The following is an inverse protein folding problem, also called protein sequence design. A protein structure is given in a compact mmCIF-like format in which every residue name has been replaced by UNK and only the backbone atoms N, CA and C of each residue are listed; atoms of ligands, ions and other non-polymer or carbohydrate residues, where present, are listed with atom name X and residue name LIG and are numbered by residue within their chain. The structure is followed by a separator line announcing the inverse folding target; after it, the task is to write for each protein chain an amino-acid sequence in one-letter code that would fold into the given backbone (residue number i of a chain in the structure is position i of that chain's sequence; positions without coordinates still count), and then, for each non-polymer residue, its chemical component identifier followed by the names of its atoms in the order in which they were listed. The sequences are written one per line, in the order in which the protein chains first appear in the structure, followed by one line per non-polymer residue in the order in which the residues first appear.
data_IF_511375394071
#
_entry.id   IF_511375394071
#
_cell.length_a   1.000
_cell.length_b   1.000
_cell.length_c   1.000
_cell.angle_alpha   90.00
_cell.angle_beta   90.00
_cell.angle_gamma   90.00
#
_symmetry.space_group_name_H-M   'P 1'
#
loop_
_entity.id
_entity.type
_entity.pdbx_description
1 polymer ?
#
# COMPACT_ATOMS: atom_id res chain seq x y z
N UNK A 1 7.57 -21.85 -37.34
CA UNK A 1 6.19 -21.10 -37.24
C UNK A 1 5.90 -20.92 -38.61
N UNK A 2 4.49 -21.45 -39.00
CA UNK A 2 4.08 -20.65 -39.82
C UNK A 2 3.41 -19.43 -39.45
N UNK A 3 3.81 -18.69 -40.65
CA UNK A 3 3.32 -17.21 -40.81
C UNK A 3 1.53 -16.94 -40.63
N UNK A 4 0.76 -18.03 -40.73
CA UNK A 4 -0.43 -17.77 -40.73
C UNK A 4 -0.80 -18.18 -39.44
N UNK A 5 0.00 -19.27 -38.93
CA UNK A 5 -0.70 -19.47 -37.27
C UNK A 5 -0.06 -18.04 -36.67
N UNK A 6 0.72 -17.20 -36.62
CA UNK A 6 0.88 -16.00 -36.12
C UNK A 6 -0.04 -15.17 -36.34
N UNK A 7 -0.41 -14.79 -37.20
CA UNK A 7 -1.40 -13.91 -37.66
C UNK A 7 -3.00 -14.29 -36.83
N UNK A 8 -3.46 -15.53 -36.60
CA UNK A 8 -4.69 -15.99 -35.81
C UNK A 8 -3.98 -15.82 -34.35
N UNK A 9 -3.20 -16.01 -33.52
CA UNK A 9 -3.04 -15.12 -32.05
C UNK A 9 -2.96 -14.43 -32.24
N UNK A 10 -2.27 -13.58 -32.92
CA UNK A 10 -2.66 -11.44 -32.57
C UNK A 10 -3.89 -10.94 -32.64
N UNK A 11 -4.75 -11.93 -33.79
CA UNK A 11 -6.29 -10.87 -33.66
C UNK A 11 -6.88 -11.85 -32.62
N UNK A 12 -6.22 -12.72 -31.73
CA UNK A 12 -7.31 -13.39 -30.35
C UNK A 12 -6.96 -12.62 -29.34
N UNK A 13 -5.33 -11.93 -29.57
CA UNK A 13 -5.15 -11.06 -28.10
C UNK A 13 -5.69 -9.39 -28.40
N UNK A 14 -5.67 -9.49 -29.56
CA UNK A 14 -6.40 -8.12 -29.47
C UNK A 14 -8.17 -7.91 -30.03
N UNK A 15 -8.63 -9.07 -29.58
CA UNK A 15 -9.87 -9.12 -29.83
C UNK A 15 -10.37 -9.36 -28.02
N UNK A 16 -9.30 -9.87 -26.96
CA UNK A 16 -9.17 -9.88 -25.63
C UNK A 16 -8.75 -8.96 -25.29
N UNK A 17 -7.79 -8.17 -25.69
CA UNK A 17 -7.62 -6.63 -25.45
C UNK A 17 -8.88 -5.68 -25.77
N UNK A 18 -9.77 -5.66 -26.48
CA UNK A 18 -10.61 -4.70 -26.58
C UNK A 18 -11.84 -5.06 -25.91
N UNK A 19 -12.14 -5.94 -25.75
CA UNK A 19 -13.35 -6.32 -24.81
C UNK A 19 -13.24 -6.03 -23.62
N UNK A 20 -11.28 -6.48 -22.79
CA UNK A 20 -11.25 -6.10 -21.47
C UNK A 20 -11.32 -4.46 -21.43
N UNK A 21 -10.59 -3.81 -22.97
CA UNK A 21 -10.68 -2.09 -22.79
C UNK A 21 -12.07 -1.50 -22.53
N UNK A 22 -13.31 -2.29 -23.66
CA UNK A 22 -14.73 -1.88 -23.93
C UNK A 22 -15.34 -2.05 -22.17
N UNK A 23 -14.74 -3.08 -21.35
CA UNK A 23 -15.41 -3.34 -20.17
C UNK A 23 -15.20 -2.58 -19.29
N UNK A 24 -13.60 -2.25 -18.96
CA UNK A 24 -13.00 -1.33 -18.21
C UNK A 24 -12.91 0.33 -18.93
N UNK A 25 -13.86 0.77 -19.52
CA UNK A 25 -13.88 2.40 -20.08
C UNK A 25 -15.02 2.71 -19.70
N UNK A 26 -16.49 2.39 -19.81
CA UNK A 26 -17.82 3.17 -19.40
C UNK A 26 -17.21 3.41 -17.74
N UNK A 27 -17.12 4.84 -17.15
CA UNK A 27 -17.34 5.38 -16.51
C UNK A 27 -17.31 6.84 -16.43
N UNK A 28 -17.62 7.36 -17.50
CA UNK A 28 -17.86 9.10 -17.80
C UNK A 28 -19.13 9.83 -17.84
N UNK A 29 -19.59 9.90 -16.52
CA UNK A 29 -20.88 11.10 -16.54
C UNK A 29 -22.19 10.94 -17.35
N UNK A 30 -23.39 10.91 -16.38
CA UNK A 30 -24.33 11.91 -16.56
C UNK A 30 -24.96 12.13 -15.56
N UNK A 31 -24.85 13.38 -15.33
CA UNK A 31 -25.76 14.13 -13.74
C UNK A 31 -26.71 14.28 -13.40
N UNK A 32 -27.17 13.95 -12.31
CA UNK A 32 -28.10 14.02 -11.72
C UNK A 32 -28.39 14.12 -10.07
N UNK A 33 -28.93 14.72 -9.07
CA UNK A 33 -28.59 15.56 -8.21
C UNK A 33 -29.27 14.20 -6.86
N UNK A 34 -28.59 14.00 -5.83
CA UNK A 34 -29.19 13.23 -4.58
C UNK A 34 -29.41 11.70 -4.82
N UNK A 35 -28.44 10.91 -4.54
CA UNK A 35 -28.57 10.44 -3.12
C UNK A 35 -27.09 9.59 -3.33
N UNK A 36 -25.82 10.17 -2.63
CA UNK A 36 -24.97 8.96 -2.26
C UNK A 36 -24.83 8.37 -1.05
N UNK A 37 -25.37 7.50 -1.39
CA UNK A 37 -25.30 5.92 -0.49
C UNK A 37 -23.87 5.98 -0.48
N UNK A 38 -23.11 6.49 0.81
CA UNK A 38 -21.49 6.13 0.88
C UNK A 38 -21.14 4.19 0.88
N UNK A 39 -20.51 4.47 -0.09
CA UNK A 39 -19.80 2.38 -0.43
C UNK A 39 -19.01 2.69 0.87
N UNK A 40 -19.74 2.09 2.29
CA UNK A 40 -18.90 1.98 3.24
C UNK A 40 -17.69 0.66 2.55
N UNK A 41 -17.09 1.01 2.03
CA UNK A 41 -15.83 0.58 1.61
C UNK A 41 -15.25 0.20 3.52
N UNK A 42 -14.82 -0.81 3.86
CA UNK A 42 -13.80 -0.72 5.23
C UNK A 42 -12.21 0.44 5.28
N UNK A 43 -13.02 2.03 5.24
CA UNK A 43 -11.79 2.38 5.71
C UNK A 43 -11.46 1.84 7.07
N UNK A 44 -10.54 0.70 7.02
CA UNK A 44 -10.15 0.13 8.49
C UNK A 44 -8.84 1.72 8.68
N UNK A 45 -10.03 2.43 10.01
CA UNK A 45 -9.76 3.54 10.72
C UNK A 45 -8.07 3.59 10.80
N UNK A 46 -7.37 4.48 10.18
CA UNK A 46 -5.85 4.58 10.17
C UNK A 46 -5.81 5.39 11.67
N UNK A 47 -4.99 4.99 12.74
CA UNK A 47 -4.56 5.92 13.92
C UNK A 47 -4.04 6.99 13.39
N UNK A 48 -4.87 8.38 14.02
CA UNK A 48 -4.62 10.06 13.74
C UNK A 48 -3.42 10.26 13.65
N UNK A 49 -2.47 9.57 14.72
CA UNK A 49 -0.98 9.46 15.60
C UNK A 49 -0.74 9.39 14.48
N UNK A 50 -0.58 8.42 14.06
CA UNK A 50 0.27 7.86 12.81
C UNK A 50 0.53 8.91 11.33
N UNK A 51 -0.44 9.94 11.86
CA UNK A 51 -0.18 10.67 10.39
C UNK A 51 0.80 11.83 10.28
N UNK A 52 1.54 11.98 9.35
CA UNK A 52 2.78 12.86 9.59
C UNK A 52 3.95 12.12 8.97
N UNK A 53 5.04 13.20 8.95
CA UNK A 53 6.28 13.00 8.70
C UNK A 53 7.38 12.56 9.80
N UNK A 54 7.75 11.06 9.60
CA UNK A 54 8.40 10.31 10.47
C UNK A 54 9.67 10.34 9.80
N UNK A 55 10.70 10.94 10.64
CA UNK A 55 12.14 10.27 10.58
C UNK A 55 13.14 9.35 10.90
N UNK A 56 13.63 8.34 10.42
CA UNK A 56 14.72 7.37 10.88
C UNK A 56 15.83 7.61 11.96
N UNK A 57 15.42 7.33 12.91
CA UNK A 57 16.92 7.14 14.15
C UNK A 57 18.10 6.46 13.63
N UNK A 58 17.94 5.17 12.71
CA UNK A 58 19.24 5.03 12.40
C UNK A 58 19.74 5.33 11.08
N UNK A 59 18.79 6.13 10.29
CA UNK A 59 18.99 6.60 8.87
C UNK A 59 18.88 8.59 9.19
N UNK A 60 19.15 9.15 9.24
CA UNK A 60 18.65 10.87 9.36
C UNK A 60 18.19 11.25 7.63
N UNK A 61 18.82 10.54 6.71
CA UNK A 61 18.32 10.94 5.46
C UNK A 61 16.95 10.22 4.82
N UNK A 62 16.39 9.57 5.64
CA UNK A 62 15.29 8.61 5.55
C UNK A 62 14.21 8.95 6.23
N UNK A 63 12.97 9.57 5.40
CA UNK A 63 11.60 9.89 6.13
C UNK A 63 10.83 8.89 5.53
N UNK A 64 9.69 8.96 6.22
CA UNK A 64 8.50 8.09 5.94
C UNK A 64 7.29 9.02 5.88
N UNK A 65 5.88 9.66 5.50
CA UNK A 65 5.36 10.13 6.01
C UNK A 65 3.91 9.14 5.30
N UNK A 66 3.32 9.70 6.56
CA UNK A 66 2.10 8.79 6.36
C UNK A 66 1.05 9.60 6.27
N UNK A 67 0.48 10.08 5.24
CA UNK A 67 -0.79 11.12 5.05
C UNK A 67 -2.30 10.30 5.92
N UNK A 68 -3.32 11.44 6.34
CA UNK A 68 -5.05 11.01 6.78
C UNK A 68 -5.55 10.42 5.41
N UNK A 69 -5.17 10.51 3.99
CA UNK A 69 -5.96 10.26 3.00
C UNK A 69 -5.38 8.54 2.81
N UNK A 70 -4.53 8.05 3.46
CA UNK A 70 -4.40 6.32 3.27
C UNK A 70 -3.09 6.31 2.09
N UNK A 71 -2.75 7.58 1.41
CA UNK A 71 -1.04 7.92 1.40
C UNK A 71 0.16 7.59 1.90
N UNK A 72 0.92 6.77 1.65
CA UNK A 72 2.26 7.24 2.38
C UNK A 72 3.29 7.15 1.70
N UNK A 73 4.42 8.20 1.78
CA UNK A 73 5.62 8.70 0.81
C UNK A 73 7.26 8.30 1.66
N UNK A 74 7.78 7.34 1.10
CA UNK A 74 9.04 7.17 1.64
C UNK A 74 10.15 8.01 0.51
N UNK A 75 10.88 9.03 1.19
CA UNK A 75 11.97 9.90 0.83
C UNK A 75 13.23 10.03 1.20
N UNK A 76 14.38 10.18 0.26
CA UNK A 76 15.73 10.29 0.50
C UNK A 76 16.10 11.48 0.51
N UNK A 77 16.75 12.71 1.98
CA UNK A 77 17.38 13.93 1.86
C UNK A 77 18.48 13.73 0.57
N UNK A 78 18.07 14.50 -0.62
CA UNK A 78 19.40 15.00 -1.54
C UNK A 78 19.27 14.39 -2.76
N UNK A 79 18.13 13.27 -2.99
CA UNK A 79 17.68 12.20 -3.68
C UNK A 79 16.29 12.35 -4.24
N UNK A 80 15.49 13.02 -4.92
CA UNK A 80 14.56 13.30 -5.45
C UNK A 80 13.42 11.99 -6.00
N UNK A 81 14.81 11.20 -6.76
CA UNK A 81 14.49 9.95 -7.86
C UNK A 81 14.15 8.80 -6.57
N UNK A 82 15.25 8.88 -5.59
CA UNK A 82 14.36 8.11 -4.39
C UNK A 82 13.34 8.20 -3.32
N UNK A 83 12.80 9.22 -3.77
CA UNK A 83 10.99 9.30 -3.49
C UNK A 83 10.42 8.25 -4.38
N UNK A 84 9.40 7.22 -3.67
CA UNK A 84 8.31 6.26 -3.15
C UNK A 84 7.23 6.72 -2.77
N UNK A 85 6.27 6.78 -3.45
CA UNK A 85 4.57 7.07 -2.75
C UNK A 85 3.69 5.80 -3.31
N UNK A 86 3.25 5.53 -2.11
CA UNK A 86 2.29 4.24 -2.25
C UNK A 86 0.90 4.29 -1.29
N UNK A 87 0.30 3.63 -1.05
CA UNK A 87 -0.99 3.26 -0.05
C UNK A 87 -0.78 2.99 0.89
N UNK A 88 -1.20 3.07 2.07
CA UNK A 88 -0.99 2.35 3.55
C UNK A 88 -2.50 1.87 3.85
N UNK A 89 -2.72 0.75 4.58
CA UNK A 89 -3.89 0.11 5.53
C UNK A 89 -3.93 -0.83 6.11
N UNK A 90 -4.29 -0.10 7.68
CA UNK A 90 -4.43 -1.22 8.64
C UNK A 90 -5.48 -2.43 8.21
N UNK A 91 -4.53 -3.56 8.66
CA UNK A 91 -5.10 -4.85 7.81
C UNK A 91 -5.85 -6.21 9.30
N UNK A 92 -6.63 -6.84 8.74
CA UNK A 92 -6.60 -8.16 9.70
C UNK A 92 -5.41 -9.12 9.42
N UNK A 93 -4.22 -9.54 10.09
CA UNK A 93 -3.48 -10.77 9.35
C UNK A 93 -4.05 -11.83 9.05
N UNK A 94 -5.03 -12.42 9.69
CA UNK A 94 -5.89 -13.64 9.74
C UNK A 94 -6.48 -13.53 8.13
N UNK A 95 -7.15 -12.57 7.64
CA UNK A 95 -7.24 -12.47 6.29
C UNK A 95 -6.04 -12.20 4.75
N UNK A 96 -4.65 -11.91 5.44
CA UNK A 96 -4.21 -11.94 4.30
C UNK A 96 -3.75 -13.25 3.76
N UNK A 97 -2.68 -13.02 2.67
CA UNK A 97 -2.35 -14.66 1.91
C UNK A 97 -1.21 -15.32 2.46
N UNK A 98 -1.43 -16.31 2.39
CA UNK A 98 -0.64 -17.57 3.07
C UNK A 98 0.97 -16.94 3.15
N UNK A 99 2.01 -16.72 4.01
CA UNK A 99 3.22 -16.25 3.84
C UNK A 99 3.85 -14.89 3.41
N UNK A 100 2.52 -13.92 3.16
CA UNK A 100 2.69 -12.58 2.79
C UNK A 100 3.59 -12.11 4.11
N UNK A 101 3.26 -12.62 5.28
CA UNK A 101 3.45 -12.01 6.78
C UNK A 101 4.95 -12.46 7.02
N UNK A 102 5.81 -13.23 5.77
CA UNK A 102 6.85 -13.76 6.13
C UNK A 102 7.00 -14.87 6.94
N UNK A 103 8.24 -14.74 8.05
CA UNK A 103 8.04 -16.43 9.11
C UNK A 103 7.35 -16.09 9.99
N UNK A 104 6.72 -15.06 10.55
CA UNK A 104 5.72 -14.54 11.65
C UNK A 104 5.18 -14.86 12.03
N UNK A 105 4.78 -16.21 13.33
CA UNK A 105 3.54 -16.59 13.41
C UNK A 105 2.30 -15.41 13.82
N UNK A 106 1.30 -16.60 13.39
CA UNK A 106 -0.25 -15.35 13.43
C UNK A 106 -0.27 -14.86 14.74
N UNK A 107 -0.43 -15.82 15.49
CA UNK A 107 -0.44 -15.59 17.23
C UNK A 107 0.42 -15.17 18.06
N UNK A 108 1.45 -14.83 17.24
CA UNK A 108 2.14 -13.45 17.74
C UNK A 108 1.90 -11.92 17.48
N UNK A 109 0.83 -12.33 16.64
CA UNK A 109 0.54 -10.71 15.73
C UNK A 109 -1.08 -10.37 16.40
N UNK A 110 -1.43 -11.39 17.01
CA UNK A 110 -2.59 -11.05 18.42
C UNK A 110 -2.82 -9.55 19.10
N UNK A 111 -3.68 -9.03 18.87
CA UNK A 111 -3.39 -7.27 19.03
C UNK A 111 -2.60 -6.21 18.85
N UNK A 112 -1.71 -7.00 18.09
CA UNK A 112 -0.26 -5.79 17.07
C UNK A 112 -1.56 -5.52 16.21
N UNK A 113 -1.20 -3.63 16.20
CA UNK A 113 -1.77 -3.18 14.60
C UNK A 113 -0.91 -3.23 13.59
N UNK A 114 -1.23 -4.18 12.62
CA UNK A 114 -0.52 -4.88 11.21
C UNK A 114 -0.84 -3.67 10.12
N UNK A 115 -0.19 -2.79 9.39
CA UNK A 115 0.04 -2.04 8.52
C UNK A 115 0.32 -2.90 7.47
N UNK A 116 -0.52 -2.95 6.09
CA UNK A 116 -0.13 -3.01 4.94
C UNK A 116 0.18 -1.98 3.73
N UNK A 117 1.76 -1.94 3.48
CA UNK A 117 2.19 -0.78 2.26
C UNK A 117 2.37 -1.49 1.44
N UNK A 118 1.48 -0.71 0.40
CA UNK A 118 1.29 -0.89 -1.34
C UNK A 118 2.46 -0.15 -2.11
N UNK A 119 3.20 -0.17 -2.58
CA UNK A 119 4.33 0.66 -3.98
C UNK A 119 4.08 0.31 -4.93
N UNK A 120 4.19 1.54 -5.71
CA UNK A 120 4.04 1.22 -6.97
C UNK A 120 4.90 -0.47 -7.67
N UNK A 121 4.38 -0.88 -8.42
CA UNK A 121 4.47 -2.04 -9.26
C UNK A 121 4.27 -3.24 -8.15
N UNK A 122 3.10 -2.81 -7.70
CA UNK A 122 2.59 -4.31 -6.82
C UNK A 122 3.57 -4.80 -6.00
N UNK A 123 4.34 -4.02 -5.44
CA UNK A 123 5.36 -4.27 -4.37
C UNK A 123 4.51 -3.88 -3.03
N UNK A 124 4.08 -5.48 -2.33
CA UNK A 124 3.38 -4.89 -0.92
C UNK A 124 4.50 -5.20 0.45
N UNK A 125 4.35 -4.35 1.23
CA UNK A 125 5.25 -4.85 2.70
C UNK A 125 4.13 -4.66 3.89
N UNK A 126 4.60 -5.48 4.86
CA UNK A 126 3.53 -5.59 6.17
C UNK A 126 4.58 -5.09 7.14
N UNK A 127 4.09 -4.58 7.77
CA UNK A 127 4.30 -3.34 9.16
C UNK A 127 4.12 -4.10 10.96
N UNK A 128 4.11 -4.68 11.51
CA UNK A 128 3.79 -4.51 12.72
C UNK A 128 3.69 -3.38 13.88
N UNK A 129 2.95 -2.69 14.11
CA UNK A 129 3.50 -1.28 14.85
C UNK A 129 3.70 -1.59 16.13
N UNK A 130 4.75 -1.33 16.87
CA UNK A 130 5.39 -2.01 18.30
C UNK A 130 4.93 -1.13 18.90
N UNK A 131 4.99 0.46 18.75
CA UNK A 131 5.11 1.44 19.70
C UNK A 131 4.64 2.49 18.44
N UNK A 132 3.73 3.10 18.97
CA UNK A 132 3.33 5.10 18.57
C UNK A 132 2.82 5.60 19.62
N UNK A 133 3.40 6.92 19.61
CA UNK A 133 3.16 7.71 20.58
C UNK A 133 3.08 9.39 19.42
N UNK A 134 2.96 10.59 19.97
CA UNK A 134 3.22 11.71 19.48
C UNK A 134 4.35 12.16 18.69
N UNK A 135 5.69 11.35 19.30
CA UNK A 135 6.85 11.57 19.07
C UNK A 135 7.65 10.90 18.43
N UNK A 136 7.25 9.49 18.55
CA UNK A 136 7.83 8.03 18.32
C UNK A 136 7.06 6.99 17.75
N UNK A 137 7.67 6.61 16.74
CA UNK A 137 7.13 5.32 16.17
C UNK A 137 8.35 4.22 15.98
N UNK A 138 7.62 2.99 16.21
CA UNK A 138 8.42 1.86 15.60
C UNK A 138 7.59 0.91 15.24
N UNK A 139 8.14 0.02 14.16
CA UNK A 139 7.39 -0.59 13.45
C UNK A 139 8.54 -1.82 13.21
N UNK A 140 8.20 -3.20 13.19
CA UNK A 140 8.68 -4.00 12.35
C UNK A 140 8.27 -4.53 11.16
N UNK A 141 9.29 -4.90 10.08
CA UNK A 141 8.71 -5.51 9.14
C UNK A 141 8.95 -6.61 9.04
N UNK A 142 6.85 -7.13 8.93
CA UNK A 142 7.38 -8.64 9.13
C UNK A 142 7.88 -9.86 7.75
N UNK A 143 8.01 -8.72 7.03
CA UNK A 143 8.85 -10.04 6.11
C UNK A 143 10.53 -10.15 6.03
N UNK A 144 11.15 -9.15 6.62
CA UNK A 144 12.43 -9.78 7.04
C UNK A 144 13.18 -9.65 8.83
N UNK A 145 11.74 -8.95 9.57
CA UNK A 145 11.95 -9.04 10.83
C UNK A 145 13.06 -7.81 11.57
N UNK A 146 13.19 -6.66 10.43
CA UNK A 146 13.79 -5.68 10.78
C UNK A 146 13.44 -4.70 11.77
N UNK A 147 13.48 -4.24 12.85
CA UNK A 147 13.00 -3.33 13.21
C UNK A 147 13.34 -1.85 12.92
N UNK A 148 12.26 -1.26 12.54
CA UNK A 148 12.30 0.29 12.37
C UNK A 148 11.91 1.31 13.26
N UNK A 149 13.14 2.60 13.26
CA UNK A 149 13.00 3.24 14.27
C UNK A 149 12.60 4.90 13.94
N UNK A 150 12.07 5.49 14.26
CA UNK A 150 11.45 6.92 14.22
C UNK A 150 10.95 7.82 14.94
N UNK A 151 11.23 8.78 14.34
CA UNK A 151 11.39 10.47 15.29
C UNK A 151 9.87 11.08 14.38
N UNK A 152 8.82 12.07 15.06
CA UNK A 152 8.05 12.69 14.40
C UNK A 152 8.72 14.01 14.12
N UNK A 153 9.23 14.49 12.40
CA UNK A 153 9.42 15.72 12.14
C UNK A 153 8.29 16.69 13.14
N UNK A 154 8.40 17.60 13.67
CA UNK A 154 7.59 18.57 13.99
C UNK A 154 7.58 19.62 12.65
#
# INVERSE_FOLDING_TARGET
MNSKTLWVVIVIILLAGATYWYSNGQSAQQAGPDQQVPASGESSAVDPLMTGTWKSTDDAKFTRTFNADGTVTDAYEGDASATVTGTYTTVDPLKEPAGALGAVPLESLTGVTVLKVTFPQSEVMYFGVNSLTETSLTMTYLGRGNILLFTKVR
#
